data_IF_603007837060
#
_entry.id   IF_603007837060
#
_cell.length_a   1.000
_cell.length_b   1.000
_cell.length_c   1.000
_cell.angle_alpha   90.00
_cell.angle_beta   90.00
_cell.angle_gamma   90.00
#
_symmetry.space_group_name_H-M   'P 1'
#
loop_
_entity.id
_entity.type
_entity.pdbx_description
1 polymer ?
#
# COMPACT_ATOMS: atom_id res chain seq x y z
N UNK A 1 19.10 38.48 0.77
CA UNK A 1 18.89 37.60 1.90
C UNK A 1 18.49 36.30 1.15
N UNK A 2 19.24 35.29 2.05
CA UNK A 2 19.28 33.82 2.14
C UNK A 2 18.08 33.19 3.28
N UNK A 3 17.11 33.08 2.31
CA UNK A 3 16.09 32.44 3.41
C UNK A 3 16.37 30.99 3.05
N UNK A 4 17.19 30.45 3.84
CA UNK A 4 17.62 29.02 4.06
C UNK A 4 16.30 28.36 5.01
N UNK A 5 15.43 28.01 4.00
CA UNK A 5 14.26 27.24 4.47
C UNK A 5 15.41 25.77 4.48
N UNK A 6 15.85 25.55 5.81
CA UNK A 6 15.77 24.37 6.24
C UNK A 6 14.64 23.49 6.48
N UNK A 7 15.19 22.32 5.90
CA UNK A 7 13.53 21.60 5.75
C UNK A 7 13.75 21.37 7.09
N UNK A 8 13.00 21.03 8.05
CA UNK A 8 12.60 21.03 9.43
C UNK A 8 12.65 19.71 9.84
N UNK A 9 13.02 18.80 8.61
CA UNK A 9 13.14 17.19 8.51
C UNK A 9 14.65 16.49 8.51
N UNK A 10 15.27 17.66 8.50
CA UNK A 10 16.85 16.58 8.67
C UNK A 10 16.77 15.39 9.84
N UNK A 11 16.17 14.49 9.67
CA UNK A 11 16.06 13.52 10.46
C UNK A 11 14.66 12.58 10.32
N UNK A 12 13.79 12.93 9.64
CA UNK A 12 12.71 12.42 9.20
C UNK A 12 13.27 10.71 8.00
N UNK A 13 13.41 10.01 8.59
CA UNK A 13 13.17 9.13 7.13
C UNK A 13 11.79 8.83 6.36
N UNK A 14 12.01 9.34 5.28
CA UNK A 14 10.45 9.14 4.73
C UNK A 14 10.02 7.86 3.86
N UNK A 15 9.57 6.96 5.28
CA UNK A 15 9.42 5.50 5.34
C UNK A 15 8.44 5.28 3.93
N UNK A 16 7.63 6.25 3.44
CA UNK A 16 7.22 6.04 2.35
C UNK A 16 7.40 6.21 0.88
N UNK A 17 9.11 6.45 1.02
CA UNK A 17 9.66 6.62 -0.10
C UNK A 17 10.06 5.60 -0.96
N UNK A 18 10.63 4.23 -0.64
CA UNK A 18 10.70 2.81 -1.03
C UNK A 18 9.47 2.60 -2.05
N UNK A 19 7.92 3.09 -2.05
CA UNK A 19 7.34 2.92 -2.61
C UNK A 19 6.70 3.94 -3.95
N UNK A 20 7.78 4.67 -4.29
CA UNK A 20 7.88 5.44 -5.10
C UNK A 20 8.41 5.02 -5.86
N UNK A 21 7.89 4.91 -8.04
CA UNK A 21 8.89 4.64 -8.96
C UNK A 21 8.93 5.82 -9.57
N UNK A 22 10.05 6.04 -9.76
CA UNK A 22 10.73 7.71 -10.68
C UNK A 22 10.54 6.71 -12.14
N UNK A 23 9.53 7.72 -12.78
CA UNK A 23 9.18 6.77 -14.64
C UNK A 23 9.97 8.02 -15.47
N UNK A 24 10.49 9.00 -15.34
CA UNK A 24 10.82 10.03 -16.17
C UNK A 24 12.06 9.85 -17.01
N UNK A 25 12.87 9.05 -15.90
CA UNK A 25 14.39 8.03 -17.02
C UNK A 25 13.94 6.61 -17.08
N UNK A 26 12.77 6.49 -17.13
CA UNK A 26 12.24 4.75 -17.67
C UNK A 26 12.12 4.42 -18.78
N UNK A 27 13.06 3.52 -19.04
CA UNK A 27 12.77 2.98 -20.63
C UNK A 27 11.67 2.58 -20.88
N UNK A 28 11.19 2.61 -22.12
CA UNK A 28 9.85 1.71 -22.48
C UNK A 28 9.97 0.28 -22.15
N UNK A 29 9.30 -0.30 -22.30
CA UNK A 29 8.62 -1.81 -21.59
C UNK A 29 8.04 -2.22 -20.12
N UNK A 30 8.60 -3.37 -20.05
CA UNK A 30 8.34 -4.18 -18.18
C UNK A 30 9.23 -4.16 -17.77
N UNK A 31 9.07 -3.75 -16.38
CA UNK A 31 9.70 -3.44 -14.91
C UNK A 31 9.38 -4.37 -13.86
N UNK A 32 10.06 -4.63 -12.95
CA UNK A 32 9.45 -5.60 -12.23
C UNK A 32 9.99 -5.14 -10.83
N UNK A 33 9.41 -4.39 -9.88
CA UNK A 33 9.76 -4.09 -8.36
C UNK A 33 9.38 -4.75 -7.45
N UNK A 34 10.58 -5.24 -6.07
CA UNK A 34 9.27 -5.84 -5.00
C UNK A 34 9.83 -4.83 -3.62
N UNK A 35 8.77 -4.20 -3.26
CA UNK A 35 8.53 -3.68 -1.60
C UNK A 35 7.75 -4.02 -0.75
N UNK A 36 8.87 -4.51 0.44
CA UNK A 36 8.41 -5.10 1.78
C UNK A 36 7.93 -4.22 1.94
N UNK A 37 6.16 -4.69 2.69
CA UNK A 37 5.59 -4.04 3.54
C UNK A 37 5.40 -4.59 5.10
N UNK A 38 6.10 -3.15 5.59
CA UNK A 38 6.48 -3.52 7.32
C UNK A 38 5.35 -2.92 8.10
N UNK A 39 5.51 -2.99 9.42
CA UNK A 39 4.87 -2.04 10.58
C UNK A 39 4.94 -0.81 10.59
N UNK A 40 5.93 -0.36 9.74
CA UNK A 40 6.22 1.19 9.56
C UNK A 40 5.55 1.74 8.54
N UNK A 41 5.19 0.81 7.74
CA UNK A 41 4.66 1.45 6.56
C UNK A 41 2.95 1.34 6.53
N UNK A 42 2.25 0.80 7.67
CA UNK A 42 1.02 0.73 8.30
C UNK A 42 1.13 2.14 9.03
N UNK A 43 2.11 2.02 9.95
CA UNK A 43 1.77 3.09 10.48
C UNK A 43 2.07 4.92 10.61
N UNK A 44 2.46 4.81 9.09
CA UNK A 44 2.21 5.88 8.40
C UNK A 44 0.92 6.41 8.03
N UNK A 45 -0.37 5.70 8.20
CA UNK A 45 -1.23 6.18 7.81
C UNK A 45 -2.19 6.01 9.18
N UNK A 46 -2.76 6.81 9.22
CA UNK A 46 -3.23 7.29 10.83
C UNK A 46 -5.07 6.48 10.91
N UNK A 47 -5.00 6.14 9.18
CA UNK A 47 -6.50 5.61 9.32
C UNK A 47 -6.53 4.24 9.15
N UNK A 48 -5.20 3.78 9.10
CA UNK A 48 -4.83 2.08 9.20
C UNK A 48 -5.75 1.65 10.70
N UNK A 49 -6.59 0.18 10.33
CA UNK A 49 -7.00 -0.78 11.22
C UNK A 49 -5.62 -1.53 11.74
N UNK A 50 -4.39 -2.15 10.52
CA UNK A 50 -3.81 -2.82 10.34
C UNK A 50 -2.44 -2.56 11.50
N UNK A 51 -2.08 -3.16 12.71
CA UNK A 51 -1.34 -3.18 13.57
C UNK A 51 -0.07 -3.27 13.05
N UNK A 52 0.15 -4.24 12.47
CA UNK A 52 1.53 -5.01 12.23
C UNK A 52 1.02 -5.38 10.83
N UNK A 53 2.31 -5.52 9.89
CA UNK A 53 2.41 -6.67 8.80
C UNK A 53 3.88 -6.80 8.25
N UNK A 54 3.82 -7.98 7.43
CA UNK A 54 4.93 -8.40 7.43
C UNK A 54 4.74 -9.28 5.70
N UNK A 55 5.57 -8.95 4.95
CA UNK A 55 4.76 -8.98 3.29
C UNK A 55 5.88 -8.35 2.12
N UNK A 56 4.91 -8.86 1.39
CA UNK A 56 5.83 -7.84 0.03
C UNK A 56 4.44 -8.08 -1.10
N UNK A 57 4.66 -6.26 -2.02
CA UNK A 57 4.08 -6.22 -2.81
C UNK A 57 5.26 -5.97 -4.28
N UNK A 58 4.78 -7.08 -4.74
CA UNK A 58 5.40 -6.96 -6.02
C UNK A 58 4.81 -6.56 -7.34
N UNK A 59 5.26 -5.64 -7.87
CA UNK A 59 4.90 -4.62 -8.66
C UNK A 59 5.31 -4.86 -10.54
N UNK A 60 4.57 -4.78 -11.53
CA UNK A 60 4.64 -5.20 -12.75
C UNK A 60 4.40 -3.59 -13.40
N UNK A 61 5.75 -2.91 -13.61
CA UNK A 61 5.13 -2.20 -14.55
C UNK A 61 5.92 -2.48 -15.84
N UNK A 62 4.26 -1.60 -16.57
CA UNK A 62 4.57 -1.41 -18.18
C UNK A 62 4.34 -0.24 -18.35
N UNK A 63 5.36 0.46 -19.41
CA UNK A 63 5.53 1.89 -19.37
C UNK A 63 5.58 1.41 -20.91
N UNK A 64 4.15 2.02 -21.69
CA UNK A 64 3.39 2.87 -22.62
C UNK A 64 4.09 3.60 -23.36
N UNK A 65 4.55 4.45 -24.20
CA UNK A 65 4.68 5.78 -24.67
C UNK A 65 4.12 7.12 -23.18
N UNK A 66 3.32 7.45 -23.05
CA UNK A 66 2.61 8.53 -21.60
C UNK A 66 2.23 7.45 -20.42
N UNK A 67 1.58 6.24 -20.81
CA UNK A 67 0.86 5.08 -20.04
C UNK A 67 1.81 4.68 -19.46
N UNK A 68 1.91 4.22 -17.62
CA UNK A 68 2.15 3.70 -16.95
C UNK A 68 0.83 2.65 -16.40
N UNK A 69 0.97 1.62 -16.76
CA UNK A 69 0.26 0.40 -16.35
C UNK A 69 1.11 -0.81 -15.50
N UNK A 70 0.41 -0.41 -13.68
CA UNK A 70 1.34 -1.30 -12.89
C UNK A 70 0.35 -2.42 -12.38
N UNK A 71 0.52 -3.42 -12.46
CA UNK A 71 0.29 -4.81 -11.46
C UNK A 71 0.83 -4.82 -10.55
N UNK A 72 -0.41 -4.62 -9.28
CA UNK A 72 0.30 -4.89 -7.82
C UNK A 72 -0.36 -6.29 -7.18
N UNK A 73 0.68 -7.28 -6.56
CA UNK A 73 0.47 -8.37 -6.32
C UNK A 73 0.84 -8.49 -4.63
N UNK A 74 -0.22 -8.01 -3.68
CA UNK A 74 0.13 -7.98 -2.35
C UNK A 74 0.35 -9.53 -1.60
N UNK A 75 0.99 -10.06 -1.04
CA UNK A 75 1.39 -10.95 -0.52
C UNK A 75 1.38 -10.87 1.24
N UNK A 76 1.01 -10.88 2.42
CA UNK A 76 1.10 -10.19 3.46
C UNK A 76 0.50 -11.22 4.62
N UNK A 77 1.07 -11.45 5.85
CA UNK A 77 0.47 -11.59 7.40
C UNK A 77 -0.07 -10.20 7.68
N UNK A 78 -0.94 -10.17 8.35
CA UNK A 78 -1.28 -9.17 9.21
C UNK A 78 -1.98 -9.15 10.26
N UNK A 79 -1.96 -7.95 11.33
CA UNK A 79 -1.95 -8.09 12.63
C UNK A 79 -2.88 -7.11 12.80
N UNK A 80 -4.57 -7.85 13.52
CA UNK A 80 -5.27 -7.01 13.95
C UNK A 80 -5.99 -6.90 14.82
N UNK A 81 -7.30 -6.62 15.37
CA UNK A 81 -7.72 -7.49 16.59
C UNK A 81 -8.66 -8.23 16.25
N UNK A 82 -8.89 -9.06 16.89
CA UNK A 82 -10.20 -10.32 16.70
C UNK A 82 -11.46 -10.53 16.20
N UNK A 83 -12.04 -9.96 16.02
CA UNK A 83 -13.36 -9.85 16.17
C UNK A 83 -14.31 -10.78 17.60
N UNK A 84 -13.41 -12.06 17.67
CA UNK A 84 -14.16 -12.88 19.00
C UNK A 84 -13.43 -12.65 20.20
N UNK A 85 -12.33 -12.29 20.11
CA UNK A 85 -11.49 -12.22 21.35
C UNK A 85 -11.26 -10.55 21.35
N UNK A 86 -10.72 -9.86 20.57
CA UNK A 86 -10.06 -8.56 20.83
C UNK A 86 -8.46 -8.57 21.11
N UNK A 87 -8.28 -9.66 21.26
CA UNK A 87 -6.55 -9.89 21.04
C UNK A 87 -6.11 -9.88 19.66
N UNK A 88 -4.98 -9.69 19.34
CA UNK A 88 -3.98 -9.48 18.47
C UNK A 88 -4.34 -10.68 17.53
N UNK A 89 -4.92 -11.13 16.28
CA UNK A 89 -4.94 -12.01 15.43
C UNK A 89 -3.87 -11.42 13.96
N UNK A 90 -3.05 -12.88 13.64
CA UNK A 90 -2.24 -12.86 12.65
C UNK A 90 -3.69 -13.14 11.47
N UNK A 91 -3.35 -12.84 10.21
CA UNK A 91 -4.44 -13.20 8.95
C UNK A 91 -3.16 -13.10 7.44
N UNK A 92 -3.48 -14.14 6.82
CA UNK A 92 -3.43 -14.17 5.70
C UNK A 92 -4.03 -13.36 4.63
N UNK A 93 -3.34 -12.20 3.84
CA UNK A 93 -3.75 -11.57 2.71
C UNK A 93 -3.17 -11.72 1.22
N UNK A 94 -4.11 -11.62 0.71
CA UNK A 94 -3.92 -11.37 -0.97
C UNK A 94 -4.92 -11.12 -1.72
N UNK A 95 -3.72 -9.87 -2.36
CA UNK A 95 -4.92 -9.28 -3.80
C UNK A 95 -3.86 -8.80 -4.52
N UNK A 96 -4.87 -8.90 -5.81
CA UNK A 96 -3.75 -8.65 -6.80
C UNK A 96 -5.09 -7.00 -7.05
N UNK A 97 -4.36 -6.08 -7.76
CA UNK A 97 -4.60 -5.10 -8.07
C UNK A 97 -3.98 -4.09 -8.80
N UNK A 98 -4.56 -3.51 -9.96
CA UNK A 98 -4.26 -3.03 -11.32
C UNK A 98 -4.50 -0.94 -11.02
N UNK A 99 -3.42 -0.61 -11.44
CA UNK A 99 -2.77 1.22 -11.37
C UNK A 99 -2.50 1.49 -12.63
N UNK A 100 -3.27 2.11 -13.79
CA UNK A 100 -3.11 2.89 -14.53
C UNK A 100 -2.62 4.17 -14.04
N UNK A 101 -1.63 4.71 -14.90
CA UNK A 101 -1.92 6.36 -15.01
C UNK A 101 -1.47 6.92 -16.51
N UNK A 102 -1.42 7.95 -16.54
CA UNK A 102 -1.73 8.91 -18.01
C UNK A 102 -0.63 9.85 -17.45
N UNK A 103 0.60 10.29 -18.18
CA UNK A 103 1.56 11.41 -17.87
C UNK A 103 1.49 11.69 -19.21
N UNK A 104 1.81 13.78 -18.67
CA UNK A 104 0.96 15.07 -19.64
C UNK A 104 0.19 15.52 -19.65
N UNK A 105 -0.16 15.78 -20.77
CA UNK A 105 -1.82 16.47 -20.66
C UNK A 105 -2.95 16.21 -20.88
N UNK A 106 -3.84 16.45 -20.30
CA UNK A 106 -5.05 16.17 -19.22
C UNK A 106 -5.60 15.23 -20.51
N UNK A 107 -6.09 13.97 -20.45
CA UNK A 107 -7.18 13.06 -21.36
C UNK A 107 -8.38 13.29 -20.80
N UNK A 108 -9.53 13.95 -21.93
CA UNK A 108 -10.77 14.15 -20.97
C UNK A 108 -11.88 12.63 -21.01
N UNK A 109 -10.86 11.73 -22.11
CA UNK A 109 -12.00 10.47 -21.95
C UNK A 109 -11.71 9.49 -20.99
N UNK A 110 -10.64 9.99 -20.34
CA UNK A 110 -10.47 8.46 -18.97
C UNK A 110 -11.48 7.93 -18.55
N UNK A 111 -12.12 6.67 -18.24
CA UNK A 111 -13.26 5.81 -17.29
C UNK A 111 -12.17 6.05 -16.18
N UNK A 112 -13.54 6.53 -14.52
CA UNK A 112 -12.73 7.17 -13.82
C UNK A 112 -11.34 5.95 -12.72
N UNK A 113 -10.81 5.37 -13.70
CA UNK A 113 -9.73 4.50 -12.73
C UNK A 113 -8.39 5.06 -13.57
N UNK A 114 -8.19 5.50 -13.96
CA UNK A 114 -6.94 6.31 -14.64
C UNK A 114 -6.62 7.28 -13.55
N UNK A 115 -5.23 7.07 -13.39
CA UNK A 115 -4.50 8.45 -12.80
C UNK A 115 -4.29 8.84 -13.59
N UNK A 116 -4.39 10.53 -13.49
CA UNK A 116 -3.81 12.11 -14.40
C UNK A 116 -2.94 12.02 -13.37
N UNK A 117 -1.18 12.01 -14.07
CA UNK A 117 -0.40 12.42 -13.46
C UNK A 117 0.16 13.99 -13.89
N UNK A 118 0.00 14.82 -13.73
CA UNK A 118 0.17 16.36 -13.90
C UNK A 118 2.11 16.30 -14.32
N UNK A 119 2.22 17.45 -14.95
CA UNK A 119 3.36 17.45 -15.91
C UNK A 119 4.98 17.71 -15.00
N UNK A 120 4.43 18.00 -13.40
CA UNK A 120 5.50 18.52 -12.64
C UNK A 120 5.73 17.02 -11.46
N UNK A 121 4.92 15.75 -11.94
CA UNK A 121 5.02 14.80 -11.48
C UNK A 121 5.92 13.47 -12.05
N UNK A 122 7.03 13.41 -11.45
CA UNK A 122 8.03 12.33 -12.16
C UNK A 122 8.03 11.37 -10.90
N UNK A 123 7.12 10.64 -10.36
CA UNK A 123 7.04 9.26 -9.64
C UNK A 123 5.82 8.78 -9.28
N UNK A 124 5.97 7.62 -9.71
CA UNK A 124 4.26 6.98 -9.33
C UNK A 124 4.45 6.23 -8.04
N UNK A 125 4.03 6.70 -6.91
CA UNK A 125 3.41 6.82 -5.67
C UNK A 125 2.61 5.31 -5.66
N UNK A 126 3.06 4.75 -5.19
CA UNK A 126 1.81 3.50 -5.47
C UNK A 126 1.56 2.97 -3.14
N UNK A 127 2.21 3.37 -2.51
CA UNK A 127 1.87 3.59 -1.23
C UNK A 127 0.57 3.52 -1.17
N UNK A 128 -0.26 4.33 -1.61
CA UNK A 128 -1.63 4.97 -1.34
C UNK A 128 -2.53 3.10 -1.97
N UNK A 129 -2.22 3.11 -3.06
CA UNK A 129 -2.78 1.87 -3.71
C UNK A 129 -2.27 0.23 -2.68
N UNK A 130 -1.35 0.51 -2.58
CA UNK A 130 -0.88 -0.95 -1.67
C UNK A 130 -1.64 -0.82 -0.10
N UNK A 131 -1.92 0.09 0.46
CA UNK A 131 -2.81 0.45 1.51
C UNK A 131 -4.06 -0.13 1.19
N UNK A 132 -4.54 0.48 0.24
CA UNK A 132 -5.90 0.32 0.10
C UNK A 132 -6.32 -1.07 -0.35
N UNK A 133 -5.12 -2.03 -1.05
CA UNK A 133 -5.28 -3.20 -1.94
C UNK A 133 -5.05 -4.25 -0.10
N UNK A 134 -4.39 -3.57 0.72
CA UNK A 134 -4.41 -4.51 2.02
C UNK A 134 -5.60 -4.56 2.64
N UNK A 135 -6.10 -3.47 2.73
CA UNK A 135 -7.39 -3.38 3.20
C UNK A 135 -8.74 -4.07 2.72
N UNK A 136 -8.30 -3.75 1.38
CA UNK A 136 -9.70 -4.58 0.33
C UNK A 136 -9.72 -6.14 0.79
N UNK A 137 -7.74 -6.67 0.89
CA UNK A 137 -8.05 -7.93 1.52
C UNK A 137 -8.06 -8.79 2.44
N UNK A 138 -8.94 -7.59 3.52
CA UNK A 138 -9.00 -8.29 4.67
C UNK A 138 -10.43 -8.84 4.81
N UNK A 139 -10.38 -10.60 5.48
CA UNK A 139 -11.87 -11.17 5.63
C UNK A 139 -12.84 -10.17 6.16
N UNK A 140 -14.04 -10.61 5.55
CA UNK A 140 -15.43 -9.65 6.53
C UNK A 140 -15.22 -10.15 7.88
N UNK A 141 -14.26 -11.42 8.48
CA UNK A 141 -14.57 -12.02 9.62
C UNK A 141 -13.31 -11.90 9.94
N UNK A 142 -12.65 -11.57 11.09
CA UNK A 142 -11.11 -11.21 11.38
C UNK A 142 -11.12 -11.63 12.31
N UNK A 143 -10.72 -13.27 12.72
CA UNK A 143 -10.74 -14.33 13.65
C UNK A 143 -9.59 -14.96 13.48
N UNK A 144 -8.88 -15.37 15.18
CA UNK A 144 -7.79 -16.56 14.88
C UNK A 144 -8.79 -17.65 14.01
N UNK A 145 -7.03 -17.97 13.15
CA UNK A 145 -7.41 -19.65 12.49
C UNK A 145 -8.19 -20.56 13.18
N UNK A 146 -7.86 -20.78 14.56
CA UNK A 146 -7.91 -21.73 15.71
C UNK A 146 -9.11 -21.13 16.55
N UNK A 147 -9.95 -21.75 17.04
CA UNK A 147 -11.26 -20.91 18.19
C UNK A 147 -9.92 -21.17 19.42
N UNK A 148 -9.46 -21.83 19.54
CA UNK A 148 -8.33 -22.24 20.86
C UNK A 148 -7.30 -20.86 20.97
N UNK A 149 -7.03 -20.51 20.03
CA UNK A 149 -5.98 -19.68 19.99
C UNK A 149 -6.67 -18.01 20.81
N UNK A 150 -8.15 -18.18 20.72
CA UNK A 150 -8.40 -16.68 21.07
C UNK A 150 -8.65 -16.75 23.08
N UNK A 151 -8.86 -15.56 23.35
CA UNK A 151 -8.59 -15.38 25.09
C UNK A 151 -9.31 -15.95 25.46
N UNK A 152 -9.62 -17.19 26.08
CA UNK A 152 -10.99 -17.64 26.22
C UNK A 152 -11.38 -16.39 27.49
N UNK A 153 -11.57 -15.78 27.87
CA UNK A 153 -11.59 -14.68 29.40
C UNK A 153 -12.72 -13.76 28.39
N UNK A 154 -12.27 -13.49 27.36
CA UNK A 154 -13.00 -12.40 26.61
C UNK A 154 -13.84 -13.16 25.80
N UNK A 155 -13.93 -14.21 25.15
CA UNK A 155 -14.31 -14.83 24.37
C UNK A 155 -15.84 -15.42 24.43
N UNK A 156 -15.81 -15.95 25.84
CA UNK A 156 -17.08 -15.95 26.51
C UNK A 156 -17.89 -14.77 26.96
N UNK A 157 -17.73 -13.87 26.57
CA UNK A 157 -18.81 -12.50 27.50
C UNK A 157 -19.28 -12.03 26.15
N UNK A 158 -18.54 -12.66 24.38
CA UNK A 158 -19.26 -12.08 23.35
C UNK A 158 -19.65 -13.18 22.29
N UNK A 159 -19.90 -14.01 23.26
CA UNK A 159 -20.43 -15.28 22.58
C UNK A 159 -22.30 -15.00 22.70
#
# INVERSE_FOLDING_TARGET
MRYLCRPLNAGLVDVLAPYRIPFVGLKPGRHVYRMEVDPLFFASFPQSEIHSARGVAEIVLEKIGSTLDAVVVLDAVVTLPCDRCLADAELPIHFEDRVIAHTGAAVTDLDGEVLQLGPEVYELDLAQPIFEAAHFALPTRRVHAAEEDCDPDVAGYLA
#
